data_IF_603483949155
#
_entry.id   IF_603483949155
#
_cell.length_a   1.000
_cell.length_b   1.000
_cell.length_c   1.000
_cell.angle_alpha   90.00
_cell.angle_beta   90.00
_cell.angle_gamma   90.00
#
_symmetry.space_group_name_H-M   'P 1'
#
loop_
_entity.id
_entity.type
_entity.pdbx_description
1 polymer ?
#
# COMPACT_ATOMS: atom_id res chain seq x y z
N UNK A 1 -15.61 12.33 6.11
CA UNK A 1 -15.90 10.76 5.80
C UNK A 1 -14.55 10.57 6.04
N UNK A 2 -14.63 9.05 6.81
CA UNK A 2 -13.31 8.47 7.03
C UNK A 2 -13.24 7.36 6.80
N UNK A 3 -12.35 7.11 5.98
CA UNK A 3 -11.80 5.49 5.03
C UNK A 3 -11.23 4.29 6.58
N UNK A 4 -11.58 3.39 6.62
CA UNK A 4 -11.09 2.53 7.73
C UNK A 4 -10.93 1.01 6.34
N UNK A 5 -9.72 1.03 6.82
CA UNK A 5 -9.24 -0.08 6.40
C UNK A 5 -8.77 -1.08 7.21
N UNK A 6 -9.57 -2.37 6.65
CA UNK A 6 -9.84 -3.88 7.69
C UNK A 6 -8.86 -4.61 6.86
N UNK A 7 -7.79 -5.16 7.29
CA UNK A 7 -7.01 -6.80 7.45
C UNK A 7 -7.53 -7.79 7.78
N UNK A 8 -8.24 -8.66 7.62
CA UNK A 8 -8.39 -10.07 8.31
C UNK A 8 -8.36 -11.27 7.37
N UNK A 9 -8.21 -12.50 7.50
CA UNK A 9 -8.48 -13.60 7.06
C UNK A 9 -9.76 -13.77 5.60
N UNK A 10 -9.24 -14.91 4.86
CA UNK A 10 -10.00 -15.02 4.02
C UNK A 10 -11.57 -14.96 3.95
N UNK A 11 -11.88 -15.68 4.99
CA UNK A 11 -13.27 -16.08 5.25
C UNK A 11 -13.94 -14.20 6.01
N UNK A 12 -13.16 -13.82 7.27
CA UNK A 12 -13.37 -13.01 7.51
C UNK A 12 -13.78 -11.60 6.48
N UNK A 13 -12.96 -11.42 5.39
CA UNK A 13 -12.94 -10.45 4.57
C UNK A 13 -14.27 -10.17 3.87
N UNK A 14 -14.53 -11.78 3.23
CA UNK A 14 -15.62 -12.06 2.69
C UNK A 14 -17.09 -11.95 3.70
N UNK A 15 -17.17 -11.92 4.97
CA UNK A 15 -18.28 -12.02 6.15
C UNK A 15 -18.25 -9.79 6.18
N UNK A 16 -16.96 -9.20 6.27
CA UNK A 16 -16.81 -7.84 6.35
C UNK A 16 -17.38 -7.34 5.08
N UNK A 17 -16.74 -7.76 3.73
CA UNK A 17 -17.51 -7.08 2.65
C UNK A 17 -19.30 -7.18 2.32
N UNK A 18 -19.41 -8.52 2.68
CA UNK A 18 -21.16 -8.70 2.42
C UNK A 18 -21.84 -7.22 3.48
N UNK A 19 -21.22 -7.59 4.80
CA UNK A 19 -21.50 -6.41 5.77
C UNK A 19 -22.12 -5.44 5.11
N UNK A 20 -20.92 -4.54 4.50
CA UNK A 20 -19.78 -3.22 4.48
C UNK A 20 -21.20 -3.02 3.27
N UNK A 21 -21.50 -4.11 2.23
CA UNK A 21 -22.51 -4.10 1.04
C UNK A 21 -23.74 -3.62 1.32
N UNK A 22 -24.72 -4.45 2.53
CA UNK A 22 -25.88 -4.44 3.52
C UNK A 22 -25.41 -3.30 3.79
N UNK A 23 -24.83 -2.46 5.20
CA UNK A 23 -24.75 -1.07 5.29
C UNK A 23 -24.69 0.04 4.27
N UNK A 24 -24.69 -0.32 2.84
CA UNK A 24 -24.51 0.97 2.30
C UNK A 24 -22.95 1.32 2.27
N UNK A 25 -22.53 0.21 2.51
CA UNK A 25 -20.66 1.26 2.48
C UNK A 25 -20.37 0.74 0.62
N UNK A 26 -19.37 1.75 0.50
CA UNK A 26 -18.55 1.31 -0.90
C UNK A 26 -17.72 0.15 -0.47
N UNK A 27 -17.37 -1.12 -0.61
CA UNK A 27 -16.06 -2.12 -0.74
C UNK A 27 -15.58 -1.64 -2.06
N UNK A 28 -14.03 -1.55 -1.66
CA UNK A 28 -13.02 -1.43 -2.66
C UNK A 28 -12.39 -2.91 -2.28
N UNK A 29 -12.23 -4.10 -3.01
CA UNK A 29 -11.39 -4.98 -3.05
C UNK A 29 -10.76 -4.80 -3.53
N UNK A 30 -9.47 -4.36 -2.60
CA UNK A 30 -7.74 -4.27 -3.02
C UNK A 30 -7.74 -5.73 -3.07
N UNK A 31 -7.00 -5.85 -4.24
CA UNK A 31 -6.36 -7.37 -4.24
C UNK A 31 -4.97 -7.50 -4.05
N UNK A 32 -4.58 -8.46 -3.86
CA UNK A 32 -3.63 -8.61 -2.79
C UNK A 32 -2.07 -7.84 -3.81
N UNK A 33 -2.08 -7.66 -5.11
CA UNK A 33 -1.52 -6.71 -5.94
C UNK A 33 -1.56 -5.63 -5.39
N UNK A 34 -2.49 -4.79 -5.50
CA UNK A 34 -3.01 -3.27 -5.16
C UNK A 34 -2.07 -3.18 -3.45
N UNK A 35 -2.41 -4.30 -2.71
CA UNK A 35 -2.02 -3.70 -1.23
C UNK A 35 -0.61 -3.71 -1.33
N UNK A 36 0.38 -4.51 -2.20
CA UNK A 36 1.92 -4.86 -2.14
C UNK A 36 2.23 -3.53 -2.53
N UNK A 37 1.62 -3.03 -3.56
CA UNK A 37 1.99 -1.42 -4.09
C UNK A 37 1.78 -0.21 -2.98
N UNK A 38 0.59 -0.11 -2.44
CA UNK A 38 0.26 0.77 -1.45
C UNK A 38 1.42 0.40 -0.46
N UNK A 39 1.53 -0.90 0.67
CA UNK A 39 3.04 -1.02 1.17
C UNK A 39 4.10 -0.74 0.92
N UNK A 40 4.17 -0.69 -0.55
CA UNK A 40 5.56 -0.55 -0.73
C UNK A 40 5.89 1.12 -1.54
N UNK A 41 4.68 1.69 -1.59
CA UNK A 41 4.48 3.32 -1.63
C UNK A 41 4.99 3.58 -0.40
N UNK A 42 4.15 3.16 1.03
CA UNK A 42 4.04 3.60 1.91
C UNK A 42 5.33 3.25 2.50
N UNK A 43 6.22 2.14 2.03
CA UNK A 43 7.80 2.26 2.66
C UNK A 43 8.49 3.13 1.86
N UNK A 44 8.41 3.60 0.60
CA UNK A 44 9.25 4.35 -0.19
C UNK A 44 8.85 5.85 0.50
N UNK A 45 7.96 6.39 0.68
CA UNK A 45 7.36 7.48 1.22
C UNK A 45 8.45 8.03 2.52
N UNK A 46 8.04 6.62 3.77
CA UNK A 46 8.65 7.05 4.71
C UNK A 46 10.38 7.00 4.38
N UNK A 47 11.08 6.69 3.43
CA UNK A 47 12.52 6.55 3.14
C UNK A 47 12.89 7.54 2.00
N UNK A 48 11.95 8.58 1.56
CA UNK A 48 12.22 9.66 0.65
C UNK A 48 13.12 10.63 1.27
N UNK A 49 13.86 10.94 0.75
CA UNK A 49 14.70 11.91 1.20
C UNK A 49 14.33 13.45 0.82
N UNK A 50 13.54 13.47 -0.42
CA UNK A 50 13.38 14.22 -0.97
C UNK A 50 14.48 15.58 -1.74
N UNK A 51 15.38 14.61 -2.12
CA UNK A 51 16.57 15.09 -2.81
C UNK A 51 16.14 14.68 -4.30
N UNK A 52 16.80 15.61 -4.97
CA UNK A 52 17.09 14.71 -6.31
C UNK A 52 18.69 15.23 -6.66
N UNK A 53 18.77 13.31 -7.11
CA UNK A 53 19.80 12.97 -7.18
C UNK A 53 20.14 12.66 -8.53
N UNK A 54 21.65 13.07 -9.28
CA UNK A 54 22.16 12.36 -10.56
C UNK A 54 22.60 11.29 -10.47
N UNK A 55 21.96 10.82 -11.84
CA UNK A 55 22.37 9.27 -12.16
C UNK A 55 24.27 8.55 -11.24
N UNK A 56 25.03 9.74 -11.45
CA UNK A 56 26.62 9.11 -11.26
C UNK A 56 26.47 9.10 -10.04
N UNK A 57 25.71 9.99 -8.84
CA UNK A 57 25.79 9.61 -7.23
C UNK A 57 25.39 8.87 -6.53
N UNK A 58 24.18 8.06 -7.68
CA UNK A 58 23.47 6.79 -7.39
C UNK A 58 24.38 5.64 -7.64
N UNK A 59 25.01 6.08 -8.82
CA UNK A 59 25.50 4.80 -9.44
C UNK A 59 26.82 4.38 -8.40
N UNK A 60 27.65 5.95 -7.91
CA UNK A 60 28.68 5.30 -6.85
C UNK A 60 28.40 4.83 -5.84
N UNK A 61 27.71 5.14 -5.27
CA UNK A 61 26.42 3.96 -3.61
C UNK A 61 26.33 2.86 -4.09
N UNK A 62 25.94 2.46 -5.82
CA UNK A 62 25.89 1.53 -5.83
C UNK A 62 26.73 0.50 -5.61
N UNK A 63 27.90 1.01 -6.25
CA UNK A 63 28.90 0.60 -7.05
C UNK A 63 30.14 0.12 -5.26
N UNK A 64 29.76 0.51 -4.46
CA UNK A 64 30.27 0.63 -3.39
C UNK A 64 30.37 -0.67 -2.14
N UNK A 65 29.65 -1.89 -2.80
CA UNK A 65 29.48 -3.01 -2.47
C UNK A 65 30.48 -3.79 -2.76
#
# INVERSE_FOLDING_TARGET
>A
MGAIVIQADKKSNKILSDLAKRLGGNVLSLKDEQYEDFALGSLMDKVKTNETVSRDIIMKKLRRK
#
